data_IF_886560932797
#
_entry.id   IF_886560932797
#
_cell.length_a   1.000
_cell.length_b   1.000
_cell.length_c   1.000
_cell.angle_alpha   90.00
_cell.angle_beta   90.00
_cell.angle_gamma   90.00
#
_symmetry.space_group_name_H-M   'P 1'
#
loop_
_entity.id
_entity.type
_entity.pdbx_description
1 polymer ?
#
# COMPACT_ATOMS: atom_id res chain seq x y z
N UNK A 1 -3.45 -27.51 3.07
CA UNK A 1 -3.16 -26.02 3.40
C UNK A 1 -1.80 -25.68 2.42
N UNK A 2 -2.36 -24.73 0.98
CA UNK A 2 -1.38 -25.06 -0.29
C UNK A 2 -0.07 -23.92 0.04
N UNK A 3 1.03 -24.32 -0.35
CA UNK A 3 2.24 -23.69 0.13
C UNK A 3 2.12 -22.42 -0.54
N UNK A 4 2.00 -21.00 -0.33
CA UNK A 4 3.10 -20.39 -1.46
C UNK A 4 4.38 -20.79 -1.97
N UNK A 5 4.50 -21.04 -3.33
CA UNK A 5 6.12 -20.83 -3.38
C UNK A 5 7.05 -19.88 -3.16
N UNK A 6 7.83 -19.53 -2.46
CA UNK A 6 9.10 -18.79 -2.54
C UNK A 6 8.85 -17.94 -3.56
N UNK A 7 8.51 -16.39 -3.68
CA UNK A 7 8.80 -15.59 -4.86
C UNK A 7 10.16 -15.56 -5.81
N UNK A 8 9.51 -16.63 -6.91
CA UNK A 8 10.47 -16.61 -7.91
C UNK A 8 11.83 -15.03 -8.37
N UNK A 9 13.04 -15.56 -8.47
CA UNK A 9 13.73 -14.53 -9.25
C UNK A 9 13.54 -14.04 -10.27
N UNK A 10 12.52 -14.51 -11.44
CA UNK A 10 12.73 -15.22 -12.69
C UNK A 10 12.39 -13.54 -12.94
N UNK A 11 12.80 -12.80 -14.48
CA UNK A 11 13.07 -11.43 -14.87
C UNK A 11 12.31 -11.72 -16.51
N UNK A 12 11.89 -13.17 -16.08
CA UNK A 12 10.53 -12.95 -17.34
C UNK A 12 9.35 -12.97 -16.40
N UNK A 13 8.79 -12.13 -16.62
CA UNK A 13 7.83 -11.74 -16.22
C UNK A 13 6.93 -10.95 -17.53
N UNK A 14 5.81 -11.76 -18.00
CA UNK A 14 5.26 -11.00 -19.34
C UNK A 14 5.10 -9.38 -19.31
N UNK A 15 5.37 -8.08 -20.02
CA UNK A 15 4.52 -7.15 -20.06
C UNK A 15 3.65 -6.78 -19.99
N UNK A 16 2.72 -5.90 -18.75
CA UNK A 16 1.37 -6.03 -18.30
C UNK A 16 0.44 -5.61 -19.70
N UNK A 17 -0.17 -6.78 -19.75
CA UNK A 17 -1.19 -6.47 -20.60
C UNK A 17 -2.40 -5.08 -19.86
N UNK A 18 -2.88 -4.30 -20.45
CA UNK A 18 -4.27 -3.78 -20.98
C UNK A 18 -5.16 -4.42 -19.91
N UNK A 19 -5.45 -3.47 -19.04
CA UNK A 19 -6.49 -4.38 -18.02
C UNK A 19 -7.75 -4.74 -18.63
N UNK A 20 -7.86 -5.78 -18.21
CA UNK A 20 -9.86 -6.93 -19.46
C UNK A 20 -10.93 -5.25 -18.14
N UNK A 21 -11.40 -5.13 -19.56
CA UNK A 21 -12.69 -4.20 -19.15
C UNK A 21 -12.17 -3.08 -18.45
N UNK A 22 -11.33 -1.74 -18.84
CA UNK A 22 -11.08 -0.91 -18.27
C UNK A 22 -12.67 -0.42 -17.87
N UNK A 23 -13.20 0.65 -17.53
CA UNK A 23 -13.98 1.58 -16.97
C UNK A 23 -13.28 2.59 -16.56
N UNK A 24 -13.93 4.13 -17.08
CA UNK A 24 -13.32 5.43 -15.71
C UNK A 24 -14.73 6.36 -15.23
N UNK A 25 -14.38 6.46 -14.38
CA UNK A 25 -15.65 7.13 -13.11
C UNK A 25 -15.30 7.82 -12.50
N UNK A 26 -16.14 8.82 -12.00
CA UNK A 26 -15.64 9.63 -11.02
C UNK A 26 -15.79 9.92 -9.84
N UNK A 27 -17.15 9.13 -9.53
CA UNK A 27 -17.91 8.75 -8.24
C UNK A 27 -18.29 7.66 -8.04
N UNK A 28 -18.01 7.11 -7.06
CA UNK A 28 -18.10 5.88 -6.87
C UNK A 28 -20.16 5.67 -6.69
N UNK A 29 -20.26 4.34 -7.27
CA UNK A 29 -21.80 3.93 -7.25
C UNK A 29 -21.92 2.62 -7.28
N UNK A 30 -22.64 1.55 -6.65
CA UNK A 30 -23.25 0.40 -6.62
C UNK A 30 -23.32 -0.36 -7.91
N UNK A 31 -23.76 0.23 -8.64
CA UNK A 31 -23.60 -0.33 -9.89
C UNK A 31 -22.30 -0.59 -10.83
N UNK A 32 -21.09 0.00 -10.63
CA UNK A 32 -19.72 0.22 -10.92
C UNK A 32 -19.43 -1.37 -10.46
N UNK A 33 -19.94 -1.83 -9.24
CA UNK A 33 -19.60 -3.13 -8.48
C UNK A 33 -20.48 -4.49 -8.72
N UNK A 34 -21.37 -3.97 -9.23
CA UNK A 34 -22.94 -4.74 -9.41
C UNK A 34 -23.02 -6.34 -9.57
N UNK A 35 -22.80 -7.23 -8.80
CA UNK A 35 -23.20 -8.57 -9.15
C UNK A 35 -21.34 -9.36 -8.61
N UNK A 36 -20.45 -8.28 -8.16
CA UNK A 36 -19.18 -8.32 -7.74
C UNK A 36 -19.20 -9.21 -6.33
N UNK A 37 -18.53 -10.35 -6.16
CA UNK A 37 -18.26 -10.93 -4.66
C UNK A 37 -17.68 -10.17 -3.85
N UNK A 38 -16.84 -9.39 -4.08
CA UNK A 38 -15.72 -8.91 -3.76
C UNK A 38 -14.71 -7.27 -4.50
N UNK A 39 -14.81 -6.47 -3.74
CA UNK A 39 -14.54 -5.19 -4.59
C UNK A 39 -12.97 -4.94 -3.75
N UNK A 40 -11.78 -4.65 -4.55
CA UNK A 40 -10.70 -4.55 -4.47
C UNK A 40 -10.52 -2.76 -4.37
N UNK A 41 -9.96 -2.31 -3.22
CA UNK A 41 -10.02 -0.69 -3.56
C UNK A 41 -8.50 -0.06 -3.28
N UNK A 42 -7.48 1.17 -3.69
CA UNK A 42 -7.22 1.87 -3.35
C UNK A 42 -7.91 2.34 -2.20
N UNK A 43 -6.69 3.12 -1.43
CA UNK A 43 -7.80 4.37 -0.04
C UNK A 43 -7.24 5.92 -0.50
N UNK A 44 -5.98 5.91 -0.76
CA UNK A 44 -5.57 7.14 -1.14
C UNK A 44 -5.79 7.41 -2.85
N UNK A 45 -6.82 8.72 -3.44
CA UNK A 45 -6.75 8.95 -4.30
C UNK A 45 -7.90 8.43 -4.82
N UNK A 46 -8.59 7.07 -4.31
CA UNK A 46 -9.76 6.77 -4.27
C UNK A 46 -11.03 6.84 -3.30
N UNK A 47 -11.02 6.63 -2.24
CA UNK A 47 -11.57 7.01 -0.96
C UNK A 47 -11.61 8.02 0.05
N UNK A 48 -10.06 8.94 -0.33
CA UNK A 48 -9.57 9.62 0.26
C UNK A 48 -8.45 10.39 -0.40
N UNK A 49 -8.37 11.77 0.08
CA UNK A 49 -6.82 12.51 0.19
C UNK A 49 -6.56 13.22 1.24
N UNK A 50 -5.50 12.81 2.38
CA UNK A 50 -5.52 12.86 3.36
C UNK A 50 -6.56 12.77 4.65
N UNK A 51 -7.28 13.68 5.10
CA UNK A 51 -8.01 13.79 6.09
C UNK A 51 -9.40 14.23 4.96
N UNK A 52 -9.20 14.49 3.95
CA UNK A 52 -10.76 14.34 3.49
C UNK A 52 -11.36 13.16 2.96
N UNK A 53 -12.63 12.98 2.68
CA UNK A 53 -13.25 11.70 2.03
C UNK A 53 -14.20 12.49 0.82
N UNK A 54 -13.73 11.73 0.16
CA UNK A 54 -14.25 12.02 -1.85
C UNK A 54 -16.00 11.78 -1.48
N UNK A 55 -16.96 12.43 -2.31
CA UNK A 55 -17.90 12.55 -2.38
C UNK A 55 -18.44 11.04 -2.82
N UNK A 56 -19.75 10.89 -2.40
CA UNK A 56 -20.13 9.54 -2.25
C UNK A 56 -19.58 8.17 -1.56
N UNK A 57 -18.00 8.50 -0.96
CA UNK A 57 -17.48 7.15 -0.37
C UNK A 57 -18.39 6.88 0.69
N UNK A 58 -18.70 7.87 1.78
CA UNK A 58 -19.23 7.53 2.85
C UNK A 58 -20.61 6.48 2.85
N UNK A 59 -21.54 6.58 1.86
CA UNK A 59 -22.05 5.86 1.25
C UNK A 59 -22.34 4.57 0.38
N UNK A 60 -21.41 4.23 -0.19
CA UNK A 60 -20.21 3.70 -0.86
C UNK A 60 -20.19 2.27 -0.01
N UNK A 61 -19.18 2.96 1.02
CA UNK A 61 -18.62 1.87 1.84
C UNK A 61 -19.25 1.34 2.46
N UNK A 62 -20.58 2.41 3.21
CA UNK A 62 -21.51 1.68 4.37
C UNK A 62 -22.45 0.95 3.56
N UNK A 63 -22.41 0.73 2.21
CA UNK A 63 -23.48 -0.34 1.71
C UNK A 63 -22.97 -1.76 1.28
N UNK A 64 -21.49 -1.12 1.32
CA UNK A 64 -20.32 -2.67 0.85
C UNK A 64 -19.44 -3.04 1.44
N UNK A 65 -19.51 -2.25 2.91
CA UNK A 65 -18.49 -2.97 3.75
C UNK A 65 -18.32 -4.92 3.74
N UNK A 66 -18.84 -5.39 3.56
CA UNK A 66 -18.74 -6.90 3.76
C UNK A 66 -17.99 -7.17 2.82
N UNK A 67 -17.81 -6.68 1.50
CA UNK A 67 -17.25 -7.27 0.58
C UNK A 67 -16.12 -6.32 -0.04
N UNK A 68 -15.77 -4.85 0.53
CA UNK A 68 -14.77 -4.13 -0.05
C UNK A 68 -13.70 -4.51 1.31
N UNK A 69 -12.60 -4.79 0.30
CA UNK A 69 -11.14 -4.67 0.96
C UNK A 69 -10.21 -3.75 0.21
N UNK A 70 -9.55 -3.17 1.28
CA UNK A 70 -8.70 -2.23 1.29
C UNK A 70 -7.31 -2.66 0.35
N UNK A 71 -6.45 -2.25 -0.67
CA UNK A 71 -5.30 -2.68 -1.16
C UNK A 71 -4.13 -1.91 -1.29
N UNK A 72 -3.75 -1.50 -0.46
CA UNK A 72 -2.49 0.13 -0.49
C UNK A 72 -1.44 -0.50 -0.19
N UNK A 73 -0.58 0.82 -1.10
CA UNK A 73 0.83 0.97 -0.91
C UNK A 73 1.03 1.65 0.46
N UNK A 74 0.37 1.78 1.07
CA UNK A 74 0.60 2.59 2.33
C UNK A 74 1.73 1.36 3.30
N UNK A 75 2.68 2.29 4.02
CA UNK A 75 4.12 1.99 4.06
C UNK A 75 3.98 2.36 5.40
N UNK A 76 3.25 3.23 6.51
CA UNK A 76 3.52 3.89 7.79
C UNK A 76 2.24 3.29 8.59
N UNK A 77 1.11 2.57 8.33
CA UNK A 77 0.29 2.31 9.10
C UNK A 77 0.20 0.46 9.06
N UNK A 78 -0.01 0.14 10.13
CA UNK A 78 -0.79 -1.32 10.17
C UNK A 78 -2.87 -1.73 9.92
N UNK A 79 -2.47 -2.34 9.99
CA UNK A 79 -4.68 -2.51 9.46
C UNK A 79 -5.34 -2.15 10.38
N UNK A 80 -4.93 -2.32 11.51
CA UNK A 80 -5.39 -1.78 12.94
C UNK A 80 -5.29 -0.79 12.71
N UNK A 81 -4.27 0.26 12.84
CA UNK A 81 -3.94 1.82 13.59
C UNK A 81 -4.48 2.49 12.15
N UNK A 82 -4.57 1.93 11.08
CA UNK A 82 -5.51 2.84 10.08
C UNK A 82 -6.75 2.39 9.66
N UNK A 83 -7.44 0.93 10.12
CA UNK A 83 -8.75 1.23 9.71
C UNK A 83 -9.27 2.45 11.15
N UNK A 84 -8.70 2.37 12.51
CA UNK A 84 -8.94 2.87 13.95
C UNK A 84 -8.80 4.78 12.69
N UNK A 85 -7.97 4.73 12.51
CA UNK A 85 -7.68 6.40 11.58
C UNK A 85 -8.42 6.63 10.40
N UNK A 86 -8.92 5.91 9.93
CA UNK A 86 -10.21 6.24 9.06
C UNK A 86 -11.56 5.97 9.32
N UNK A 87 -12.03 5.40 10.55
CA UNK A 87 -13.19 5.02 11.35
C UNK A 87 -13.34 6.70 11.73
N UNK A 88 -12.47 7.48 11.99
CA UNK A 88 -12.40 8.75 12.33
C UNK A 88 -13.15 9.66 11.64
N UNK A 89 -12.98 9.22 10.29
CA UNK A 89 -13.22 9.75 8.73
C UNK A 89 -14.82 9.01 8.65
N UNK A 90 -15.29 8.48 9.37
CA UNK A 90 -16.73 7.49 8.84
C UNK A 90 -16.47 6.87 7.94
N UNK A 91 -15.51 6.09 7.84
CA UNK A 91 -14.98 5.19 7.05
C UNK A 91 -14.65 3.79 7.90
N UNK A 92 -15.55 3.22 8.01
CA UNK A 92 -15.82 1.71 9.16
C UNK A 92 -15.46 0.67 8.35
N UNK A 93 -14.37 0.27 8.26
CA UNK A 93 -13.94 -0.88 7.45
C UNK A 93 -13.04 -2.18 8.56
N UNK A 94 -13.39 -3.23 8.61
CA UNK A 94 -12.85 -4.41 9.31
C UNK A 94 -11.24 -4.24 9.00
N UNK A 95 -10.69 -4.21 10.11
CA UNK A 95 -9.00 -4.60 9.69
C UNK A 95 -8.56 -5.72 9.34
N UNK A 96 -9.27 -6.76 8.72
CA UNK A 96 -9.24 -7.97 8.66
C UNK A 96 -9.38 -7.85 7.07
N UNK A 97 -9.93 -6.86 6.56
CA UNK A 97 -10.13 -6.62 5.28
C UNK A 97 -9.26 -5.67 4.49
N UNK A 98 -8.08 -5.21 5.45
CA UNK A 98 -6.91 -3.70 5.40
C UNK A 98 -5.61 -4.86 4.46
N UNK A 99 -5.41 -4.21 3.68
CA UNK A 99 -3.89 -5.43 2.88
C UNK A 99 -3.17 -4.19 3.30
N UNK A 100 -2.40 -3.99 3.60
CA UNK A 100 -1.01 -2.70 3.47
C UNK A 100 0.51 -3.19 2.89
N UNK A 101 0.90 -2.58 1.94
CA UNK A 101 2.31 -3.48 1.69
C UNK A 101 3.37 -3.23 2.65
N UNK A 102 3.04 -2.45 3.80
CA UNK A 102 4.59 -2.31 4.93
C UNK A 102 3.96 -3.05 5.95
N UNK A 103 2.69 -3.30 5.97
CA UNK A 103 2.67 -4.93 7.06
C UNK A 103 2.47 -6.21 6.33
N UNK A 104 2.79 -5.97 5.35
CA UNK A 104 2.66 -7.29 4.30
C UNK A 104 4.19 -7.57 4.05
N UNK A 105 4.84 -6.56 3.94
CA UNK A 105 6.40 -7.12 3.81
C UNK A 105 6.92 -7.68 5.09
N UNK A 106 6.14 -7.09 6.06
CA UNK A 106 7.04 -7.15 7.48
C UNK A 106 6.47 -8.85 8.07
N UNK A 107 5.18 -9.12 7.95
CA UNK A 107 4.55 -10.32 8.01
C UNK A 107 5.18 -11.78 7.22
N UNK A 108 5.47 -10.48 5.50
CA UNK A 108 6.04 -12.39 4.90
C UNK A 108 7.92 -12.09 5.36
N UNK A 109 8.07 -11.27 5.87
CA UNK A 109 9.80 -11.47 6.03
C UNK A 109 9.83 -12.45 7.52
N UNK A 110 8.84 -12.52 8.13
CA UNK A 110 8.63 -12.81 9.73
C UNK A 110 8.21 -14.45 9.22
N UNK A 111 7.17 -14.68 8.23
CA UNK A 111 6.84 -15.83 7.86
C UNK A 111 7.72 -16.79 6.72
N UNK A 112 8.41 -16.31 6.12
CA UNK A 112 9.52 -16.68 5.15
C UNK A 112 11.03 -17.08 6.36
N UNK A 113 11.48 -16.05 6.99
CA UNK A 113 12.60 -15.96 7.42
C UNK A 113 12.24 -15.62 8.99
N UNK A 114 11.83 -16.71 9.55
CA UNK A 114 11.88 -16.58 11.42
C UNK A 114 12.52 -16.00 12.57
N UNK A 115 12.87 -14.79 13.14
CA UNK A 115 14.28 -14.08 13.61
C UNK A 115 14.71 -13.74 12.87
N UNK A 116 14.67 -13.21 11.07
CA UNK A 116 15.50 -12.72 10.53
C UNK A 116 16.42 -11.33 11.21
N UNK A 117 17.49 -11.04 10.83
CA UNK A 117 18.13 -9.83 11.46
C UNK A 117 17.64 -9.00 10.46
N UNK A 118 17.41 -7.61 10.83
CA UNK A 118 16.39 -6.27 9.91
C UNK A 118 16.87 -4.98 10.10
N UNK A 119 17.09 -4.06 8.88
CA UNK A 119 17.12 -2.46 9.35
C UNK A 119 15.93 -2.43 8.80
N UNK A 120 15.04 -1.72 9.20
CA UNK A 120 13.58 -0.97 8.64
C UNK A 120 14.07 0.76 8.51
N UNK A 121 13.50 1.37 7.71
CA UNK A 121 13.65 2.37 7.39
C UNK A 121 12.30 3.00 6.97
N UNK A 122 11.17 3.03 8.03
CA UNK A 122 9.91 2.80 8.20
C UNK A 122 8.82 3.59 9.56
N UNK A 123 8.09 3.89 9.17
CA UNK A 123 7.08 4.61 10.81
C UNK A 123 7.06 3.36 11.44
N UNK A 124 7.30 4.51 12.83
CA UNK A 124 7.10 3.31 14.19
C UNK A 124 5.44 2.18 13.95
N UNK A 125 5.13 2.30 13.51
CA UNK A 125 3.93 1.06 13.60
C UNK A 125 4.23 -0.08 12.76
N UNK A 126 5.14 0.24 11.65
CA UNK A 126 5.60 -0.90 11.26
C UNK A 126 7.21 -1.79 11.92
N UNK A 127 8.04 -0.91 12.20
CA UNK A 127 8.87 -1.48 13.01
C UNK A 127 8.20 -2.50 14.45
N UNK A 128 7.44 -1.64 15.21
CA UNK A 128 6.54 -2.23 16.36
C UNK A 128 6.29 -3.99 16.40
N UNK A 129 5.03 -3.12 14.85
CA UNK A 129 4.89 -5.36 14.29
C UNK A 129 5.76 -5.95 13.66
N UNK A 130 7.77 -5.61 13.52
CA UNK A 130 8.43 -6.55 13.04
C UNK A 130 8.65 -6.96 14.87
N UNK A 131 9.43 -6.01 15.57
CA UNK A 131 9.17 -6.27 16.80
C UNK A 131 8.44 -7.34 17.41
N UNK A 132 7.26 -7.27 17.14
CA UNK A 132 5.74 -7.95 17.92
C UNK A 132 5.98 -9.44 16.99
N UNK A 133 6.50 -9.77 16.02
CA UNK A 133 6.51 -10.66 14.72
C UNK A 133 7.46 -11.57 14.78
N UNK A 134 8.65 -11.29 16.31
CA UNK A 134 10.15 -11.72 16.52
C UNK A 134 11.12 -11.66 15.10
N UNK A 135 11.16 -10.53 14.26
CA UNK A 135 12.29 -9.96 13.67
C UNK A 135 13.12 -9.21 14.39
N UNK A 136 14.86 -9.36 14.25
CA UNK A 136 15.36 -8.63 15.10
C UNK A 136 16.32 -7.51 14.13
N UNK A 137 16.52 -6.27 15.41
CA UNK A 137 17.08 -4.96 14.81
C UNK A 137 17.76 -5.66 14.82
N UNK A 138 19.24 -5.54 13.59
CA UNK A 138 20.67 -4.93 13.90
C UNK A 138 20.95 -3.94 12.88
N UNK A 139 21.89 -2.74 13.25
CA UNK A 139 21.95 -2.13 12.06
C UNK A 139 23.52 -2.03 11.55
N UNK A 140 24.11 -3.14 12.38
CA UNK A 140 25.33 -3.58 11.99
C UNK A 140 25.50 -4.14 10.65
N UNK A 141 24.63 -5.87 10.78
CA UNK A 141 24.96 -6.38 10.20
C UNK A 141 23.42 -7.01 9.27
N UNK A 142 22.44 -6.38 9.00
CA UNK A 142 21.04 -7.34 8.77
C UNK A 142 21.36 -7.93 7.94
N UNK A 143 20.07 -9.07 7.62
CA UNK A 143 19.91 -9.88 6.22
C UNK A 143 19.04 -9.54 5.73
N UNK A 144 18.13 -8.44 6.07
CA UNK A 144 17.15 -7.72 5.13
C UNK A 144 17.24 -6.50 5.65
N UNK A 145 17.45 -5.62 4.65
CA UNK A 145 16.99 -4.38 4.15
C UNK A 145 15.34 -4.00 3.70
N UNK A 146 14.39 -3.49 5.23
CA UNK A 146 13.41 -2.65 4.39
C UNK A 146 13.25 -1.54 4.46
N UNK A 147 12.67 -0.68 3.05
CA UNK A 147 12.90 0.00 3.00
C UNK A 147 11.15 0.71 2.98
N UNK A 148 10.31 1.70 3.38
CA UNK A 148 9.21 1.98 3.46
C UNK A 148 9.11 3.33 3.69
N UNK A 149 8.07 3.97 4.08
CA UNK A 149 7.95 5.62 4.15
C UNK A 149 8.02 6.11 5.27
N UNK A 150 9.45 6.68 5.56
CA UNK A 150 10.18 7.36 6.63
C UNK A 150 10.69 8.68 6.36
N UNK A 151 9.31 9.45 6.71
CA UNK A 151 9.60 10.85 7.11
C UNK A 151 10.30 11.46 7.95
N UNK A 152 11.27 10.70 8.65
CA UNK A 152 12.50 11.06 9.20
C UNK A 152 13.77 10.79 8.05
N UNK A 153 13.64 10.15 7.22
CA UNK A 153 14.90 9.50 6.60
C UNK A 153 15.45 11.11 6.09
N UNK A 154 17.08 10.99 6.17
CA UNK A 154 18.21 11.49 6.03
C UNK A 154 19.23 10.81 5.43
N UNK A 155 20.32 12.01 4.92
CA UNK A 155 21.49 11.69 4.53
C UNK A 155 22.23 10.60 5.17
N UNK A 156 22.59 10.45 6.41
CA UNK A 156 22.59 9.45 7.53
C UNK A 156 21.77 8.28 7.04
N UNK A 157 20.70 8.35 7.77
CA UNK A 157 20.05 7.31 6.62
C UNK A 157 20.21 6.42 5.59
N UNK A 158 20.25 7.03 4.83
CA UNK A 158 20.97 6.84 3.27
C UNK A 158 22.14 6.18 3.20
N UNK A 159 23.26 7.32 3.91
CA UNK A 159 24.48 6.10 4.10
C UNK A 159 24.75 5.06 4.76
N UNK A 160 24.30 4.71 5.72
CA UNK A 160 23.78 3.66 6.48
C UNK A 160 22.99 2.73 5.78
N UNK A 161 22.22 2.53 4.97
CA UNK A 161 21.05 2.08 4.09
C UNK A 161 22.36 1.36 2.95
N UNK A 162 22.83 2.57 2.51
CA UNK A 162 24.12 1.58 1.50
C UNK A 162 25.29 0.88 1.59
N UNK A 163 25.29 1.33 2.79
CA UNK A 163 26.41 0.31 3.72
C UNK A 163 25.77 -1.04 4.15
N UNK A 164 24.89 -1.13 4.67
CA UNK A 164 24.38 -1.58 4.98
C UNK A 164 23.79 -2.88 3.57
N UNK A 165 23.27 -2.39 2.52
CA UNK A 165 23.37 -3.41 1.23
C UNK A 165 24.54 -3.74 0.68
N UNK A 166 26.02 -2.94 0.61
CA UNK A 166 27.19 -3.15 -0.11
C UNK A 166 27.56 -4.42 0.93
N UNK A 167 27.24 -4.37 2.14
CA UNK A 167 27.51 -5.65 2.92
C UNK A 167 26.68 -7.18 2.45
N UNK A 168 26.07 -7.20 1.86
CA UNK A 168 24.98 -8.13 1.33
C UNK A 168 23.78 -8.55 1.80
N UNK A 169 23.31 -7.43 2.34
CA UNK A 169 21.85 -7.39 2.98
C UNK A 169 20.78 -7.51 1.41
N UNK A 170 19.93 -8.20 1.94
CA UNK A 170 18.49 -8.59 0.49
C UNK A 170 17.70 -7.15 0.55
N UNK A 171 17.75 -6.23 0.08
CA UNK A 171 17.10 -4.82 -0.19
C UNK A 171 15.51 -5.53 -0.60
N UNK A 172 14.53 -4.98 0.23
CA UNK A 172 12.77 -5.18 -0.03
C UNK A 172 12.37 -3.73 0.11
N UNK A 173 11.17 -3.19 -0.86
CA UNK A 173 10.53 -1.98 -0.42
C UNK A 173 9.37 -2.15 -0.86
N UNK A 174 9.05 -1.09 -0.18
CA UNK A 174 7.65 -1.52 0.30
C UNK A 174 6.80 -1.15 -0.88
N UNK A 175 6.79 -0.20 -1.64
CA UNK A 175 6.23 -0.05 -2.86
C UNK A 175 7.41 1.04 -3.62
N UNK A 176 6.93 1.48 -5.00
CA UNK A 176 7.70 2.19 -5.60
C UNK A 176 7.20 3.68 -6.17
N UNK A 177 5.72 4.18 -5.48
CA UNK A 177 4.96 5.12 -5.46
C UNK A 177 6.08 6.11 -5.37
N UNK A 178 6.02 7.27 -6.42
CA UNK A 178 6.84 8.46 -5.60
C UNK A 178 6.61 9.60 -4.98
N UNK A 179 5.19 9.48 -4.98
CA UNK A 179 4.62 10.43 -4.55
C UNK A 179 2.76 10.24 -4.19
N UNK A 180 2.22 10.49 -3.70
CA UNK A 180 0.58 10.68 -2.67
C UNK A 180 -0.38 12.06 -2.53
N UNK A 181 -1.19 12.45 -2.97
CA UNK A 181 -1.73 13.58 -3.02
C UNK A 181 -2.30 13.89 -1.19
N UNK A 182 -1.81 15.34 -0.88
CA UNK A 182 -2.42 16.09 0.52
C UNK A 182 -3.67 16.14 0.00
N UNK A 183 -4.16 16.84 1.19
CA UNK A 183 -5.59 17.43 1.52
C UNK A 183 -6.31 18.33 0.23
N UNK A 184 -5.06 19.41 0.08
CA UNK A 184 -5.23 20.13 -1.13
C UNK A 184 -4.82 19.45 -2.66
N UNK A 185 -4.31 18.34 -2.45
CA UNK A 185 -4.28 17.18 -4.00
C UNK A 185 -2.48 17.65 -4.68
N UNK A 186 -2.01 18.06 -3.07
CA UNK A 186 -0.66 18.35 -3.70
C UNK A 186 0.32 17.35 -3.34
N UNK A 187 1.21 16.91 -4.64
CA UNK A 187 2.19 15.40 -4.46
C UNK A 187 2.95 15.49 -2.83
N UNK A 188 2.82 14.83 -1.86
CA UNK A 188 3.75 14.21 -1.06
C UNK A 188 4.51 13.16 -1.57
N UNK A 189 6.03 13.48 -0.76
CA UNK A 189 6.79 12.34 -1.52
C UNK A 189 6.52 10.89 -0.43
N UNK A 190 6.78 9.92 -1.16
CA UNK A 190 6.17 8.78 -1.00
C UNK A 190 7.72 7.52 -1.01
N UNK A 191 7.80 6.22 -0.40
CA UNK A 191 8.77 5.13 -0.49
C UNK A 191 9.42 5.18 -1.90
N UNK A 192 8.71 5.25 -3.46
CA UNK A 192 9.69 5.31 -4.47
C UNK A 192 10.53 6.78 -4.23
N UNK A 193 10.06 7.91 -3.90
CA UNK A 193 11.12 8.83 -4.25
C UNK A 193 12.23 8.80 -2.98
N UNK A 194 12.05 8.11 -2.40
CA UNK A 194 13.44 7.57 -1.23
C UNK A 194 14.31 6.23 -1.95
N UNK A 195 13.69 5.83 -2.48
CA UNK A 195 14.21 4.82 -3.71
C UNK A 195 14.86 5.24 -4.88
N UNK A 196 14.44 6.33 -5.05
CA UNK A 196 15.12 7.04 -6.35
C UNK A 196 16.44 7.85 -6.11
N UNK A 197 16.38 8.79 -4.75
CA UNK A 197 17.59 8.48 -3.98
C UNK A 197 18.73 7.63 -3.88
N UNK A 198 18.48 6.61 -3.58
CA UNK A 198 19.31 5.57 -3.21
C UNK A 198 19.86 4.84 -5.24
N UNK A 199 19.19 4.90 -5.42
CA UNK A 199 19.11 4.38 -7.03
C UNK A 199 20.38 5.60 -7.56
N UNK A 200 20.30 6.73 -7.54
CA UNK A 200 21.00 7.80 -7.78
C UNK A 200 22.43 7.62 -7.39
N UNK A 201 22.36 7.18 -6.23
CA UNK A 201 23.70 6.62 -5.39
C UNK A 201 24.24 5.48 -6.10
N UNK A 202 24.10 4.33 -6.12
CA UNK A 202 24.21 3.18 -6.84
C UNK A 202 23.23 2.62 -7.89
N UNK A 203 23.18 2.75 -8.86
CA UNK A 203 22.06 2.09 -9.86
C UNK A 203 22.42 0.50 -10.13
N UNK A 204 23.46 -0.18 -9.52
CA UNK A 204 23.76 -1.38 -9.40
C UNK A 204 22.73 -2.12 -8.49
N UNK A 205 22.52 -1.14 -7.31
CA UNK A 205 21.15 -2.19 -6.09
C UNK A 205 19.84 -2.42 -7.02
N UNK A 206 19.88 -3.69 -6.58
CA UNK A 206 18.33 -4.73 -6.89
C UNK A 206 17.51 -4.90 -5.95
N UNK A 207 16.69 -4.52 -6.01
CA UNK A 207 15.53 -4.61 -5.12
C UNK A 207 14.21 -5.60 -5.58
N UNK A 208 13.64 -6.04 -4.30
CA UNK A 208 12.25 -6.43 -4.82
C UNK A 208 10.85 -5.62 -4.13
N UNK A 209 9.83 -5.66 -5.04
CA UNK A 209 8.84 -5.10 -4.28
C UNK A 209 7.86 -5.87 -3.60
N UNK A 210 6.92 -5.40 -3.03
CA UNK A 210 5.61 -6.25 -2.22
C UNK A 210 4.44 -5.33 -2.90
N UNK A 211 4.64 -4.18 -2.18
CA UNK A 211 2.98 -3.32 -2.97
C UNK A 211 2.93 -3.36 -4.50
N UNK A 212 1.71 -2.85 -4.71
CA UNK A 212 1.61 -2.85 -6.39
C UNK A 212 2.65 -1.79 -6.97
N UNK A 213 2.67 -1.80 -8.42
CA UNK A 213 2.30 -3.05 -9.38
C UNK A 213 2.79 -4.46 -8.80
N UNK A 214 3.08 -4.93 -8.28
CA UNK A 214 3.47 -6.28 -7.91
C UNK A 214 1.76 -6.89 -7.72
N UNK A 215 1.42 -7.87 -8.17
CA UNK A 215 0.04 -8.91 -7.96
C UNK A 215 -0.11 -8.98 -6.29
N UNK A 216 0.87 -9.15 -5.37
CA UNK A 216 1.29 -10.58 -4.13
C UNK A 216 -0.13 -9.85 -3.59
N UNK A 217 -0.41 -8.56 -3.00
CA UNK A 217 -1.42 -7.96 -2.49
C UNK A 217 -2.44 -8.41 -2.94
N UNK A 218 -2.82 -8.14 -4.45
CA UNK A 218 -4.32 -8.34 -4.86
C UNK A 218 -4.50 -9.99 -5.17
N UNK A 219 -3.55 -10.72 -4.94
CA UNK A 219 -3.36 -12.07 -4.84
C UNK A 219 -4.01 -12.51 -3.52
N UNK A 220 -3.58 -11.92 -2.70
CA UNK A 220 -3.77 -12.08 -1.32
C UNK A 220 -5.07 -11.75 -0.87
N UNK A 221 -5.55 -10.73 -1.84
CA UNK A 221 -7.28 -10.28 -1.28
C UNK A 221 -8.04 -11.64 -1.85
N UNK A 222 -7.74 -11.83 -3.19
CA UNK A 222 -8.23 -12.82 -3.80
C UNK A 222 -8.67 -13.76 -2.84
N UNK A 223 -7.15 -14.43 -2.19
CA UNK A 223 -7.20 -15.77 -1.66
C UNK A 223 -8.24 -15.65 -0.04
N UNK A 224 -7.98 -14.29 0.58
CA UNK A 224 -9.06 -14.25 1.85
C UNK A 224 -9.98 -13.78 1.39
N UNK A 225 -10.10 -13.05 0.23
CA UNK A 225 -12.29 -13.33 0.05
C UNK A 225 -13.00 -14.32 -0.28
N UNK A 226 -11.60 -15.36 -0.60
CA UNK A 226 -12.14 -16.86 -1.54
C UNK A 226 -13.36 -16.63 -2.73
N UNK A 227 -13.09 -15.23 -3.58
CA UNK A 227 -13.79 -15.04 -4.91
C UNK A 227 -13.04 -15.60 -6.03
N UNK A 228 -13.99 -15.37 -7.46
CA UNK A 228 -13.23 -16.04 -8.03
C UNK A 228 -12.63 -14.40 -8.95
N UNK A 229 -11.39 -14.87 -9.72
CA UNK A 229 -11.03 -13.36 -10.21
C UNK A 229 -12.40 -12.37 -11.11
N UNK A 230 -12.77 -13.47 -11.57
CA UNK A 230 -13.87 -12.94 -12.87
C UNK A 230 -15.36 -12.52 -12.07
N UNK A 231 -14.98 -12.23 -10.17
CA UNK A 231 -16.12 -12.10 -9.74
C UNK A 231 -15.87 -10.87 -8.76
N UNK A 232 -14.81 -10.25 -9.18
CA UNK A 232 -13.63 -9.48 -8.49
C UNK A 232 -13.65 -8.57 -9.34
N UNK A 233 -13.41 -6.82 -8.73
CA UNK A 233 -13.13 -5.74 -9.42
C UNK A 233 -12.12 -4.81 -8.52
N UNK A 234 -10.96 -4.15 -9.23
CA UNK A 234 -10.02 -3.45 -8.75
C UNK A 234 -10.49 -1.87 -9.03
N UNK A 235 -10.85 -1.00 -8.38
CA UNK A 235 -11.17 0.39 -7.71
C UNK A 235 -9.78 1.12 -7.68
N UNK A 236 -9.06 1.87 -8.40
CA UNK A 236 -8.07 2.01 -8.41
C UNK A 236 -7.78 3.96 -8.98
N UNK A 237 -7.00 4.17 -8.42
CA UNK A 237 -7.06 5.77 -9.29
C UNK A 237 -5.20 6.12 -10.30
N UNK A 238 -4.87 5.12 -9.92
CA UNK A 238 -3.24 4.73 -10.89
C UNK A 238 -2.72 3.63 -11.94
N UNK A 239 -3.45 3.67 -12.93
CA UNK A 239 -2.94 2.55 -13.98
C UNK A 239 -1.98 1.92 -13.76
N UNK A 240 -0.75 2.72 -13.67
CA UNK A 240 0.55 2.14 -13.27
C UNK A 240 0.69 1.46 -12.16
N UNK A 241 0.07 1.03 -11.19
CA UNK A 241 0.38 0.31 -10.09
C UNK A 241 -1.02 -0.54 -9.95
N UNK A 242 -2.41 0.25 -9.77
CA UNK A 242 -3.76 -0.50 -9.75
C UNK A 242 -3.76 -1.52 -10.51
N UNK A 243 -3.97 -0.75 -11.87
CA UNK A 243 -4.39 -1.26 -13.07
C UNK A 243 -3.02 -2.57 -13.86
N UNK A 244 -1.72 -2.26 -13.67
CA UNK A 244 -0.98 -3.25 -13.70
C UNK A 244 -1.21 -4.32 -12.74
N UNK A 245 -1.63 -4.21 -11.24
CA UNK A 245 -1.91 -5.22 -10.33
C UNK A 245 -3.36 -6.03 -10.74
N UNK A 246 -4.14 -5.39 -10.54
CA UNK A 246 -5.60 -6.21 -10.92
C UNK A 246 -5.60 -6.77 -12.63
N UNK A 247 -4.39 -6.55 -13.52
CA UNK A 247 -4.59 -6.94 -14.89
C UNK A 247 -3.68 -8.33 -14.32
N UNK A 248 -2.40 -8.44 -14.17
CA UNK A 248 -1.77 -9.19 -13.62
C UNK A 248 -2.63 -10.58 -12.45
N UNK A 249 -3.30 -10.31 -11.57
CA UNK A 249 -4.14 -10.96 -10.91
C UNK A 249 -5.65 -11.21 -11.70
N UNK A 250 -5.54 -10.76 -12.82
CA UNK A 250 -6.78 -11.25 -13.98
C UNK A 250 -8.24 -10.88 -13.27
N UNK A 251 -8.29 -9.50 -12.84
CA UNK A 251 -9.27 -8.87 -12.19
C UNK A 251 -9.41 -7.61 -12.85
N UNK A 252 -10.86 -7.33 -13.44
CA UNK A 252 -11.27 -5.89 -14.36
C UNK A 252 -11.34 -4.94 -12.86
N UNK A 253 -10.67 -3.72 -13.83
CA UNK A 253 -10.19 -2.45 -13.38
C UNK A 253 -10.98 -1.38 -13.40
N UNK A 254 -11.63 -0.67 -12.55
CA UNK A 254 -12.58 0.44 -12.63
C UNK A 254 -11.17 1.81 -12.37
N UNK A 255 -11.30 2.25 -12.98
CA UNK A 255 -10.46 3.94 -13.01
C UNK A 255 -10.82 5.29 -12.64
N UNK A 256 -11.09 5.06 -11.68
CA UNK A 256 -11.66 5.98 -10.55
C UNK A 256 -10.66 7.72 -10.44
N UNK A 257 -11.31 8.67 -11.38
CA UNK A 257 -10.96 10.34 -11.57
C UNK A 257 -11.40 10.63 -10.60
N UNK A 258 -10.89 11.51 -9.40
CA UNK A 258 -11.12 12.33 -8.42
C UNK A 258 -10.86 14.07 -8.86
N UNK A 259 -9.50 14.04 -9.35
CA UNK A 259 -9.18 15.17 -9.59
C UNK A 259 -9.97 15.78 -11.32
N UNK A 260 -10.02 17.00 -11.13
CA UNK A 260 -10.02 17.42 -12.71
C UNK A 260 -9.36 17.82 -13.40
N UNK A 261 -8.84 17.63 -14.48
CA UNK A 261 -8.09 18.35 -15.38
C UNK A 261 -6.88 19.40 -15.41
N UNK A 262 -7.43 20.00 -14.14
CA UNK A 262 -7.11 21.39 -13.41
C UNK A 262 -5.93 20.49 -12.14
N UNK A 263 -6.09 19.91 -11.49
CA UNK A 263 -5.61 18.90 -10.46
C UNK A 263 -6.40 19.25 -9.09
N UNK A 264 -7.76 20.22 -9.81
CA UNK A 264 -8.04 20.68 -8.28
C UNK A 264 -9.23 19.33 -7.69
N UNK A 265 -9.23 18.31 -6.75
CA UNK A 265 -10.21 17.40 -6.03
C UNK A 265 -11.61 17.76 -6.30
N UNK A 266 -12.30 16.93 -6.27
CA UNK A 266 -13.88 16.88 -6.35
C UNK A 266 -14.14 17.69 -4.99
N UNK A 267 -15.45 17.60 -4.50
CA UNK A 267 -15.86 18.72 -3.52
C UNK A 267 -15.90 17.63 -2.45
N UNK A 268 -15.30 16.78 -1.77
CA UNK A 268 -15.68 16.01 -1.34
C UNK A 268 -15.59 16.52 0.33
N UNK A 269 -16.16 16.06 1.32
CA UNK A 269 -15.81 16.48 3.15
C UNK A 269 -14.95 16.28 3.45
N UNK A 270 -14.59 17.28 4.36
CA UNK A 270 -13.43 17.65 5.19
C UNK A 270 -14.34 17.09 6.65
N UNK A 271 -13.54 16.12 7.73
CA UNK A 271 -13.93 15.43 8.61
C UNK A 271 -13.27 16.53 10.10
N UNK A 272 -13.58 17.28 10.91
CA UNK A 272 -12.64 17.62 11.78
C UNK A 272 -12.91 16.75 12.47
N UNK A 273 -11.85 16.35 12.82
CA UNK A 273 -11.12 15.77 13.98
C UNK A 273 -10.64 15.99 15.37
N UNK A 274 -11.73 15.73 16.48
CA UNK A 274 -11.15 16.33 17.77
C UNK A 274 -9.47 15.96 17.88
N UNK A 275 -8.57 16.89 17.89
CA UNK A 275 -7.47 16.91 18.21
C UNK A 275 -7.76 15.96 19.76
N UNK A 276 -7.35 14.93 20.12
CA UNK A 276 -7.33 14.35 21.37
C UNK A 276 -5.23 14.48 21.72
N UNK A 277 -5.31 15.42 22.42
CA UNK A 277 -3.61 16.10 22.84
C UNK A 277 -2.66 15.08 23.20
N UNK A 278 -1.69 14.67 23.21
CA UNK A 278 -0.46 13.82 23.03
C UNK A 278 -0.29 14.36 24.87
N UNK A 279 -0.44 13.22 25.69
CA UNK A 279 -0.46 13.43 27.32
C UNK A 279 1.26 13.43 27.27
N UNK A 280 1.87 14.36 27.46
CA UNK A 280 3.43 14.34 28.80
C UNK A 280 4.32 14.08 27.87
N UNK A 281 4.97 15.64 27.56
CA UNK A 281 6.48 16.26 27.35
C UNK A 281 6.57 17.02 29.28
N UNK A 282 7.49 16.27 30.08
CA UNK A 282 8.22 16.13 30.94
C UNK A 282 9.58 15.67 30.72
#
# INVERSE_FOLDING_TARGET
MALLDPPSFDSNKPEPSVPIGKKTIRNLGSADIDGCKAVFCDLDGCLIAGRHVFDNTLEFVSAHAEKLWIVSNNSSDTAQTLSNRISALGLDIDPGRILLAGEQAIRTIARTRPGAAVSIYGALPIQTLANALGLRFDGARPEIVLLARDAEFNLACLSRLLGELHNGAQFLVTNIDTTYPDEAGRPVPETGAILAAIIACDPSIRFKTIGKPSPDLVNLALQLSGADPSECVFIGDNDKTDGIAAAAAGISFVHVQRHDANGMASNGKIVALAENSLPGAM
#
